data_IF_750035067459
#
_entry.id   IF_750035067459
#
_cell.length_a   1.000
_cell.length_b   1.000
_cell.length_c   1.000
_cell.angle_alpha   90.00
_cell.angle_beta   90.00
_cell.angle_gamma   90.00
#
_symmetry.space_group_name_H-M   'P 1'
#
loop_
_entity.id
_entity.type
_entity.pdbx_description
1 polymer ?
#
# COMPACT_ATOMS: atom_id res chain seq x y z
N UNK A 1 10.61 3.75 -23.29
CA UNK A 1 10.01 3.16 -22.61
C UNK A 1 8.79 3.77 -22.02
N UNK A 2 7.62 3.46 -22.52
CA UNK A 2 6.70 4.73 -22.11
C UNK A 2 5.85 3.65 -20.60
N UNK A 3 5.77 4.70 -19.76
CA UNK A 3 4.89 4.21 -18.55
C UNK A 3 3.42 4.04 -18.52
N UNK A 4 2.88 3.14 -18.69
CA UNK A 4 1.58 2.91 -18.80
C UNK A 4 1.01 3.34 -17.78
N UNK A 5 0.74 2.79 -16.53
CA UNK A 5 -0.03 2.82 -15.16
C UNK A 5 0.82 3.16 -14.09
N UNK A 6 0.64 3.96 -12.77
CA UNK A 6 1.27 4.02 -11.70
C UNK A 6 0.36 4.02 -10.78
N UNK A 7 0.73 3.72 -9.15
CA UNK A 7 -0.30 3.90 -8.45
C UNK A 7 -0.32 3.06 -7.55
N UNK A 8 -1.01 3.16 -6.21
CA UNK A 8 -0.72 2.37 -5.45
C UNK A 8 -1.98 1.27 -5.03
N UNK A 9 -1.48 0.04 -4.85
CA UNK A 9 -2.56 -0.96 -4.76
C UNK A 9 -2.07 -1.75 -3.44
N UNK A 10 -2.94 -2.18 -2.75
CA UNK A 10 -2.97 -3.56 -1.53
C UNK A 10 -2.36 -4.78 -2.48
N UNK A 11 -1.53 -5.47 -1.80
CA UNK A 11 -0.75 -7.18 -2.20
C UNK A 11 -1.38 -7.56 -0.77
N UNK A 12 -1.57 -8.84 -1.60
CA UNK A 12 -1.87 -10.30 -0.56
C UNK A 12 -0.22 -10.76 -0.63
N UNK A 13 0.51 -10.88 0.47
CA UNK A 13 1.82 -11.75 0.21
C UNK A 13 1.54 -13.81 -0.07
N UNK A 14 1.86 -14.12 -1.09
CA UNK A 14 1.84 -15.44 -1.29
C UNK A 14 2.06 -16.18 0.15
N UNK A 15 1.11 -17.17 0.02
CA UNK A 15 0.78 -18.03 1.30
C UNK A 15 -0.37 -17.82 2.02
N UNK A 16 -0.68 -19.14 2.57
CA UNK A 16 -2.16 -19.60 3.28
C UNK A 16 -2.77 -18.70 3.79
N UNK A 17 -4.61 -18.50 3.74
CA UNK A 17 -5.59 -17.69 3.57
C UNK A 17 -6.16 -17.37 5.09
N UNK A 18 -5.11 -17.38 6.01
CA UNK A 18 -5.22 -17.33 7.56
C UNK A 18 -4.75 -16.38 8.06
N UNK A 19 -4.96 -15.11 8.53
CA UNK A 19 -4.53 -14.13 9.33
C UNK A 19 -3.51 -13.54 8.53
N UNK A 20 -3.67 -13.44 7.14
CA UNK A 20 -2.79 -12.71 6.06
C UNK A 20 -3.03 -10.99 6.34
N UNK A 21 -2.06 -9.70 6.65
CA UNK A 21 -1.68 -8.88 6.28
C UNK A 21 -1.44 -8.39 4.84
N UNK A 22 -2.41 -6.90 4.30
CA UNK A 22 -2.53 -6.54 3.28
C UNK A 22 -0.96 -5.65 3.08
N UNK A 23 -0.47 -5.57 2.19
CA UNK A 23 0.69 -4.85 2.39
C UNK A 23 0.51 -3.88 1.04
N UNK A 24 0.53 -2.46 1.54
CA UNK A 24 0.36 -1.28 0.50
C UNK A 24 2.16 -1.37 -0.25
N UNK A 25 1.73 -1.17 -1.95
CA UNK A 25 3.04 -0.67 -2.29
C UNK A 25 2.39 -0.18 -3.56
N UNK A 26 3.63 0.61 -4.17
CA UNK A 26 3.24 1.41 -5.20
C UNK A 26 3.83 0.43 -6.18
N UNK A 27 2.84 0.40 -7.11
CA UNK A 27 3.06 -0.92 -8.37
C UNK A 27 3.41 0.22 -9.89
N UNK A 28 4.33 0.12 -10.50
CA UNK A 28 4.03 0.67 -11.72
C UNK A 28 4.49 -0.58 -12.79
N UNK A 29 3.22 -0.32 -14.32
CA UNK A 29 3.47 -1.23 -15.35
C UNK A 29 4.09 -0.43 -16.33
N UNK A 30 4.99 -1.34 -16.74
CA UNK A 30 6.25 -0.65 -17.87
C UNK A 30 6.08 -2.10 -18.92
N UNK A 31 5.84 -1.80 -19.89
CA UNK A 31 6.03 -3.04 -20.85
C UNK A 31 4.95 -4.01 -20.48
N UNK A 32 5.53 -5.14 -20.28
CA UNK A 32 5.18 -6.77 -19.80
C UNK A 32 5.36 -7.18 -18.83
N UNK A 33 5.63 -5.77 -18.03
CA UNK A 33 6.22 -5.90 -16.80
C UNK A 33 5.20 -5.16 -15.42
N UNK A 34 4.73 -5.90 -14.69
CA UNK A 34 4.27 -5.26 -13.32
C UNK A 34 5.00 -5.32 -12.01
N UNK A 35 5.97 -4.34 -12.06
CA UNK A 35 6.99 -3.67 -10.85
C UNK A 35 6.25 -3.09 -9.64
N UNK A 36 6.83 -3.49 -8.58
CA UNK A 36 6.54 -3.35 -7.51
C UNK A 36 7.66 -2.28 -6.47
N UNK A 37 6.93 -1.13 -5.57
CA UNK A 37 8.01 -0.85 -4.39
C UNK A 37 7.46 -0.62 -3.57
N UNK A 38 8.30 -0.13 -2.39
CA UNK A 38 8.23 0.32 -1.24
C UNK A 38 7.40 1.79 -1.08
N UNK A 39 7.94 2.68 -1.87
CA UNK A 39 7.86 3.93 -1.69
C UNK A 39 7.60 4.16 -3.62
N UNK A 40 7.12 5.50 -3.75
CA UNK A 40 6.99 6.04 -4.70
C UNK A 40 8.06 6.53 -5.87
N UNK A 41 8.89 7.04 -4.68
CA UNK A 41 10.19 7.50 -5.15
C UNK A 41 11.05 6.90 -5.57
N UNK A 42 10.84 5.37 -5.65
CA UNK A 42 11.57 4.44 -5.53
C UNK A 42 11.87 3.93 -7.42
N UNK A 43 10.03 4.47 -7.65
CA UNK A 43 9.93 4.17 -9.41
C UNK A 43 10.18 5.27 -10.29
N UNK A 44 10.65 6.35 -10.25
CA UNK A 44 11.48 7.38 -10.66
C UNK A 44 12.72 7.61 -10.37
N UNK A 45 13.42 7.16 -9.69
CA UNK A 45 14.94 7.08 -9.79
C UNK A 45 16.00 6.73 -10.56
N UNK A 46 17.38 6.97 -10.44
CA UNK A 46 18.33 6.63 -11.92
C UNK A 46 18.97 4.89 -11.18
N UNK A 47 18.29 4.10 -10.04
CA UNK A 47 18.61 3.21 -9.98
C UNK A 47 16.99 2.34 -9.70
N UNK A 48 16.17 1.85 -10.88
CA UNK A 48 14.88 0.76 -10.38
C UNK A 48 15.20 -0.32 -9.49
N UNK A 49 15.73 -0.71 -8.14
CA UNK A 49 15.48 -1.86 -7.57
C UNK A 49 13.89 -1.86 -7.12
N UNK A 50 13.21 -2.71 -7.89
CA UNK A 50 11.72 -2.92 -7.36
C UNK A 50 12.03 -4.24 -6.52
N UNK A 51 10.79 -4.36 -5.20
CA UNK A 51 10.53 -5.41 -4.25
C UNK A 51 10.44 -6.68 -5.41
N UNK A 52 9.83 -6.39 -6.52
CA UNK A 52 9.03 -7.27 -7.28
C UNK A 52 8.83 -6.93 -8.29
N UNK A 53 9.36 -8.15 -9.17
CA UNK A 53 8.76 -7.67 -11.05
C UNK A 53 7.19 -9.11 -10.94
N UNK A 54 6.52 -8.65 -11.72
CA UNK A 54 5.45 -10.00 -12.33
C UNK A 54 5.69 -9.58 -13.16
N UNK A 55 5.74 -10.76 -14.12
CA UNK A 55 5.67 -10.49 -15.67
C UNK A 55 3.91 -10.85 -16.11
N UNK A 56 3.60 -10.02 -17.35
CA UNK A 56 2.19 -10.54 -17.73
C UNK A 56 2.01 -11.38 -18.82
N UNK A 57 3.26 -11.62 -19.48
CA UNK A 57 3.29 -12.71 -20.41
C UNK A 57 2.20 -13.98 -19.97
N UNK A 58 1.22 -14.42 -20.46
CA UNK A 58 0.50 -15.64 -20.35
C UNK A 58 -0.12 -15.69 -18.69
N UNK A 59 -0.19 -14.46 -18.02
CA UNK A 59 -1.08 -14.02 -16.94
C UNK A 59 -2.49 -13.57 -17.56
N UNK A 60 -3.35 -14.39 -16.51
CA UNK A 60 -5.09 -14.26 -16.91
C UNK A 60 -4.70 -13.10 -15.67
N UNK A 61 -6.15 -12.13 -15.75
CA UNK A 61 -6.60 -11.57 -14.75
C UNK A 61 -7.98 -11.62 -14.28
N UNK A 62 -8.42 -11.95 -13.06
CA UNK A 62 -9.44 -12.33 -12.72
C UNK A 62 -10.53 -11.34 -11.49
N UNK A 63 -11.55 -10.69 -11.87
CA UNK A 63 -11.86 -9.76 -10.72
C UNK A 63 -12.45 -11.16 -9.58
N UNK A 64 -12.13 -10.16 -8.55
CA UNK A 64 -12.54 -11.22 -6.96
C UNK A 64 -14.03 -10.07 -6.22
N UNK A 65 -14.25 -10.96 -5.46
CA UNK A 65 -15.32 -10.30 -4.64
C UNK A 65 -15.21 -9.13 -4.05
N UNK A 66 -15.18 -8.23 -3.84
CA UNK A 66 -15.24 -6.93 -2.66
C UNK A 66 -15.46 -7.81 -1.50
N UNK A 67 -14.21 -6.95 -0.61
CA UNK A 67 -14.05 -7.69 0.94
C UNK A 67 -14.05 -6.16 1.78
N UNK A 68 -15.04 -6.01 2.28
CA UNK A 68 -15.23 -5.43 3.47
C UNK A 68 -13.88 -5.16 4.55
N UNK A 69 -13.10 -4.30 4.62
CA UNK A 69 -12.02 -4.09 6.03
C UNK A 69 -12.35 -3.93 7.06
N UNK A 70 -11.92 -4.13 8.26
CA UNK A 70 -12.15 -3.82 9.39
C UNK A 70 -12.46 -2.48 9.94
N UNK A 71 -11.99 -1.67 9.01
CA UNK A 71 -12.39 -0.23 9.20
C UNK A 71 -13.93 -0.12 8.28
N UNK A 72 -14.45 -0.83 7.59
CA UNK A 72 -15.80 -0.45 6.92
C UNK A 72 -15.53 -0.30 5.62
N UNK A 73 -14.09 0.21 5.16
CA UNK A 73 -14.12 0.40 3.39
C UNK A 73 -13.60 -1.08 2.77
N UNK A 74 -14.53 -0.99 1.28
CA UNK A 74 -14.20 -1.95 0.69
C UNK A 74 -13.16 -1.76 -0.06
N UNK A 75 -12.68 -3.32 -0.47
CA UNK A 75 -11.16 -3.02 -1.22
C UNK A 75 -11.69 -3.87 -2.19
N UNK A 76 -11.23 -3.48 -3.55
CA UNK A 76 -11.93 -3.91 -4.76
C UNK A 76 -10.51 -4.73 -5.44
N UNK A 77 -10.87 -5.92 -5.25
CA UNK A 77 -10.24 -7.59 -5.55
C UNK A 77 -9.95 -7.66 -6.77
N UNK A 78 -8.53 -8.15 -7.59
CA UNK A 78 -8.76 -8.66 -8.38
C UNK A 78 -7.41 -9.77 -8.51
N UNK A 79 -6.93 -10.78 -9.25
CA UNK A 79 -5.88 -11.77 -9.29
C UNK A 79 -5.38 -12.05 -10.55
N UNK A 80 -4.15 -11.53 -10.32
CA UNK A 80 -3.27 -12.01 -11.35
C UNK A 80 -2.85 -13.97 -11.57
N UNK A 81 -3.11 -14.62 -12.60
CA UNK A 81 -3.00 -15.62 -12.51
C UNK A 81 -2.11 -16.19 -13.37
N UNK A 82 -0.98 -16.67 -13.01
CA UNK A 82 0.23 -17.51 -14.13
C UNK A 82 -0.01 -18.89 -14.48
N UNK A 83 0.29 -19.27 -15.63
CA UNK A 83 0.00 -20.67 -16.06
C UNK A 83 0.90 -21.83 -15.29
N UNK A 84 2.05 -20.93 -14.26
CA UNK A 84 2.82 -22.06 -13.82
C UNK A 84 2.47 -22.11 -12.33
N UNK A 85 0.78 -21.24 -11.92
CA UNK A 85 -0.04 -21.72 -10.58
C UNK A 85 0.25 -20.76 -9.85
N UNK A 86 1.17 -19.93 -10.15
CA UNK A 86 1.32 -18.32 -9.46
C UNK A 86 -0.02 -17.76 -9.43
N UNK A 87 -0.34 -17.35 -8.16
CA UNK A 87 -1.22 -16.07 -7.99
C UNK A 87 -0.79 -14.61 -7.31
N UNK A 88 -0.89 -13.85 -7.77
CA UNK A 88 -0.95 -12.30 -7.24
C UNK A 88 -2.27 -11.74 -7.05
N UNK A 89 -2.38 -11.67 -5.70
CA UNK A 89 -3.75 -11.18 -5.57
C UNK A 89 -3.80 -9.62 -4.77
N UNK A 90 -4.73 -8.74 -5.65
CA UNK A 90 -4.22 -7.25 -5.81
C UNK A 90 -5.72 -6.67 -5.37
N UNK A 91 -5.62 -5.26 -4.87
CA UNK A 91 -6.40 -5.12 -4.53
C UNK A 91 -6.69 -3.18 -4.46
N UNK A 92 -7.37 -2.53 -5.03
CA UNK A 92 -7.58 -1.10 -5.14
C UNK A 92 -8.45 -0.19 -4.60
N UNK A 93 -8.23 0.95 -4.11
CA UNK A 93 -8.84 1.02 -2.86
C UNK A 93 -10.67 1.59 -3.66
N UNK A 94 -10.50 1.98 -5.12
CA UNK A 94 -11.69 2.43 -5.67
C UNK A 94 -11.78 0.89 -6.75
N UNK A 95 -13.26 1.27 -7.16
CA UNK A 95 -13.77 0.28 -8.05
C UNK A 95 -13.26 0.66 -9.65
N UNK A 96 -13.42 2.43 -9.70
CA UNK A 96 -13.13 2.61 -10.93
C UNK A 96 -11.60 2.67 -10.97
N UNK A 97 -10.22 2.89 -9.74
CA UNK A 97 -9.33 2.42 -10.07
C UNK A 97 -8.58 1.02 -10.34
N UNK A 98 -9.44 0.06 -9.39
CA UNK A 98 -9.84 -1.74 -9.91
C UNK A 98 -9.99 -1.68 -11.88
N UNK A 99 -10.83 -1.11 -11.77
CA UNK A 99 -11.26 -1.02 -13.67
C UNK A 99 -10.23 -0.71 -14.52
N UNK A 100 -9.60 0.39 -14.02
CA UNK A 100 -8.37 1.16 -14.85
C UNK A 100 -6.93 0.20 -14.95
N UNK A 101 -6.77 -0.55 -13.68
CA UNK A 101 -5.67 -1.69 -13.38
C UNK A 101 -5.47 -2.43 -14.24
N UNK A 102 -6.98 -3.54 -14.17
CA UNK A 102 -7.47 -4.67 -14.92
C UNK A 102 -7.08 -4.07 -16.56
N UNK A 103 -7.81 -3.37 -17.08
CA UNK A 103 -8.09 -2.34 -17.91
C UNK A 103 -6.54 -2.63 -18.74
N UNK A 104 -5.39 -2.16 -18.16
CA UNK A 104 -4.23 -1.24 -18.48
C UNK A 104 -3.46 -3.17 -18.40
N UNK A 105 -3.77 -3.91 -17.33
CA UNK A 105 -2.90 -5.18 -17.48
C UNK A 105 -3.30 -5.69 -19.04
N UNK A 106 -4.64 -6.06 -19.05
CA UNK A 106 -5.08 -6.55 -20.18
C UNK A 106 -4.50 -6.13 -21.27
N UNK A 107 -4.81 -4.89 -21.65
CA UNK A 107 -3.90 -4.65 -23.06
C UNK A 107 -2.57 -4.63 -22.97
N UNK A 108 -1.29 -4.80 -21.80
CA UNK A 108 -0.54 -4.91 -22.16
C UNK A 108 -0.03 -6.30 -22.09
N UNK A 109 -1.11 -7.64 -21.71
CA UNK A 109 -0.88 -8.79 -21.77
C UNK A 109 -0.90 -8.87 -23.48
N UNK A 110 -2.16 -8.33 -23.91
CA UNK A 110 -2.53 -8.75 -25.38
C UNK A 110 -1.61 -7.75 -26.28
N UNK A 111 -0.96 -6.94 -26.03
CA UNK A 111 0.12 -6.25 -26.81
C UNK A 111 1.57 -7.35 -26.84
N UNK A 112 2.16 -7.87 -26.06
CA UNK A 112 3.32 -8.65 -25.43
C UNK A 112 2.19 -10.22 -26.22
N UNK A 113 1.80 -10.60 -26.54
CA UNK A 113 1.13 -11.93 -27.26
C UNK A 113 0.78 -11.48 -29.17
N UNK A 114 0.56 -10.46 -29.17
CA UNK A 114 0.53 -9.93 -30.64
C UNK A 114 1.76 -9.43 -31.08
N UNK A 115 2.77 -9.08 -30.14
CA UNK A 115 4.81 -8.70 -30.97
C UNK A 115 5.40 -10.41 -30.79
N UNK A 116 4.59 -11.07 -30.01
CA UNK A 116 5.67 -12.57 -30.19
C UNK A 116 4.75 -13.35 -31.68
N UNK A 117 3.87 -12.88 -32.27
CA UNK A 117 3.48 -13.46 -33.97
C UNK A 117 3.85 -12.30 -34.85
N UNK A 118 4.45 -11.41 -34.73
CA UNK A 118 4.69 -10.52 -35.53
C UNK A 118 6.35 -10.43 -36.23
N UNK A 119 6.73 -11.65 -35.45
CA UNK A 119 8.70 -11.76 -35.99
C UNK A 119 8.71 -12.53 -37.53
N UNK A 120 8.04 -12.18 -38.41
CA UNK A 120 7.85 -13.26 -39.65
C UNK A 120 7.15 -12.55 -41.03
N UNK A 121 7.00 -11.00 -40.80
CA UNK A 121 7.18 -9.95 -42.49
C UNK A 121 7.77 -9.32 -42.47
N UNK A 122 8.78 -9.27 -43.47
CA UNK A 122 9.86 -7.95 -44.39
C UNK A 122 8.83 -6.94 -44.54
N UNK A 123 9.65 -5.87 -44.30
CA UNK A 123 8.96 -4.44 -44.56
C UNK A 123 8.75 -3.74 -46.09
N UNK A 124 7.84 -3.49 -46.47
CA UNK A 124 7.67 -2.70 -48.16
C UNK A 124 8.30 -1.20 -47.51
N UNK A 125 8.87 -0.83 -48.57
CA UNK A 125 9.50 1.18 -48.49
C UNK A 125 8.67 1.46 -48.92
N UNK A 126 9.19 3.19 -48.56
CA UNK A 126 8.79 4.37 -49.51
C UNK A 126 7.01 4.82 -48.97
N UNK A 127 7.13 6.06 -48.79
CA UNK A 127 7.25 7.15 -49.69
C UNK A 127 7.69 8.60 -48.70
N UNK A 128 8.47 9.23 -49.50
CA UNK A 128 8.49 10.59 -49.04
C UNK A 128 7.41 11.26 -49.24
N UNK A 129 6.03 12.26 -49.25
CA UNK A 129 5.95 13.38 -49.44
C UNK A 129 5.91 14.25 -48.29
N UNK A 130 6.82 15.42 -48.22
CA UNK A 130 6.64 16.73 -48.53
C UNK A 130 5.02 17.47 -48.98
N UNK A 131 4.58 18.22 -47.85
CA UNK A 131 3.67 19.70 -48.50
C UNK A 131 3.95 20.67 -47.45
N UNK A 132 4.33 21.36 -47.53
CA UNK A 132 4.35 22.84 -47.17
C UNK A 132 3.17 23.40 -47.69
N UNK A 133 2.47 23.58 -46.22
CA UNK A 133 0.67 24.57 -46.22
C UNK A 133 0.82 25.46 -45.45
N UNK A 134 0.94 26.64 -45.42
CA UNK A 134 1.11 27.86 -44.55
C UNK A 134 -0.50 28.34 -44.02
N UNK A 135 -1.44 28.67 -43.65
CA UNK A 135 -2.22 29.52 -43.48
C UNK A 135 -2.23 31.00 -42.70
N UNK A 136 -1.48 32.03 -43.23
CA UNK A 136 -1.93 33.12 -42.54
C UNK A 136 -3.11 33.49 -41.95
N UNK A 137 -3.45 33.38 -40.63
CA UNK A 137 -4.36 33.55 -39.78
C UNK A 137 -4.36 35.08 -38.58
N UNK A 138 -5.51 35.80 -39.02
CA UNK A 138 -5.05 36.95 -38.19
C UNK A 138 -4.85 37.13 -36.98
N UNK A 139 -4.17 38.23 -36.04
CA UNK A 139 -4.21 38.20 -35.10
C UNK A 139 -5.11 38.82 -33.93
N UNK A 140 -6.38 38.64 -34.11
CA UNK A 140 -7.42 39.21 -33.23
C UNK A 140 -7.72 38.69 -32.17
N UNK A 141 -7.61 36.98 -31.92
CA UNK A 141 -8.26 36.49 -31.42
C UNK A 141 -7.21 36.17 -30.06
N UNK A 142 -5.96 36.58 -29.96
CA UNK A 142 -5.01 35.70 -28.93
C UNK A 142 -5.10 36.37 -27.53
N UNK A 143 -5.89 37.30 -27.18
CA UNK A 143 -5.57 38.32 -25.99
C UNK A 143 -6.72 37.90 -24.86
N UNK A 144 -7.97 36.72 -25.42
CA UNK A 144 -8.37 36.34 -24.94
C UNK A 144 -8.54 34.81 -24.77
N UNK A 145 -7.48 34.08 -25.33
CA UNK A 145 -6.93 32.89 -24.76
C UNK A 145 -5.82 32.59 -23.89
N UNK A 146 -5.28 34.20 -23.91
CA UNK A 146 -3.81 34.31 -23.12
C UNK A 146 -4.61 34.83 -20.95
N UNK A 147 -6.01 35.54 -21.60
CA UNK A 147 -6.23 35.83 -19.93
C UNK A 147 -6.97 34.40 -19.62
N UNK A 148 -7.39 33.53 -20.18
CA UNK A 148 -8.31 32.28 -20.28
C UNK A 148 -7.37 31.51 -19.43
N UNK A 149 -6.43 31.46 -20.13
CA UNK A 149 -4.83 30.55 -19.90
C UNK A 149 -4.01 31.12 -18.46
N UNK A 150 -4.37 32.97 -18.33
CA UNK A 150 -3.62 33.21 -16.99
C UNK A 150 -4.54 32.59 -15.71
N UNK A 151 -5.97 32.70 -16.20
CA UNK A 151 -6.70 32.24 -15.31
C UNK A 151 -7.00 30.81 -14.62
N UNK A 152 -6.71 30.09 -15.64
CA UNK A 152 -6.46 28.49 -15.10
C UNK A 152 -5.25 28.14 -14.56
N UNK A 153 -4.07 29.19 -15.33
CA UNK A 153 -3.34 28.88 -14.51
C UNK A 153 -2.74 29.18 -12.96
N UNK A 154 -3.42 30.38 -12.65
CA UNK A 154 -3.69 30.79 -11.18
C UNK A 154 -4.59 29.62 -10.33
N UNK A 155 -5.44 29.42 -10.91
CA UNK A 155 -6.65 27.81 -10.31
C UNK A 155 -5.80 26.79 -10.22
N UNK A 156 -4.69 26.46 -11.18
CA UNK A 156 -3.84 25.26 -10.73
C UNK A 156 -2.86 25.52 -9.43
N UNK A 157 -2.27 26.46 -9.84
CA UNK A 157 -1.44 26.72 -8.66
C UNK A 157 -1.84 27.06 -7.45
N UNK A 158 -3.21 27.54 -6.76
CA UNK A 158 -4.42 27.40 -5.77
C UNK A 158 -4.25 26.04 -5.48
N UNK A 159 -4.92 25.37 -6.49
CA UNK A 159 -4.93 23.80 -6.39
C UNK A 159 -3.54 23.45 -5.67
N UNK A 160 -2.58 23.04 -6.79
CA UNK A 160 -1.28 23.00 -5.95
C UNK A 160 -0.99 23.36 -4.46
N UNK A 161 -1.23 24.67 -3.82
CA UNK A 161 -1.01 25.05 -3.02
C UNK A 161 -1.66 24.44 -2.03
N UNK A 162 -3.11 24.43 -2.23
CA UNK A 162 -4.83 23.36 -1.35
C UNK A 162 -3.66 22.15 -1.06
N UNK A 163 -3.56 21.33 -2.37
CA UNK A 163 -3.09 19.93 -2.29
C UNK A 163 -1.89 19.44 -1.32
N UNK A 164 -0.76 20.43 -1.27
CA UNK A 164 0.49 21.08 -0.38
C UNK A 164 -0.03 21.29 0.84
N UNK A 165 -0.66 21.60 1.28
CA UNK A 165 -1.25 22.03 2.46
C UNK A 165 -1.80 20.68 3.56
N UNK A 166 -2.75 20.48 2.49
CA UNK A 166 -3.50 18.87 2.75
C UNK A 166 -2.57 17.79 3.41
N UNK A 167 -1.84 17.33 2.37
CA UNK A 167 -0.71 16.36 2.68
C UNK A 167 0.07 16.90 3.38
N UNK A 168 0.29 17.94 4.31
CA UNK A 168 1.33 18.68 5.51
C UNK A 168 0.25 18.48 6.35
N UNK A 169 -0.73 18.70 6.79
CA UNK A 169 -1.98 18.38 7.41
C UNK A 169 -1.79 17.11 8.03
N UNK A 170 -1.85 16.25 6.93
CA UNK A 170 -2.27 14.94 7.19
C UNK A 170 -1.42 14.34 7.13
N UNK A 171 -0.23 14.72 6.96
CA UNK A 171 1.64 13.90 7.58
C UNK A 171 1.37 14.35 9.27
N UNK A 172 0.91 15.43 9.93
CA UNK A 172 1.06 15.98 11.18
C UNK A 172 -0.02 15.50 12.08
N UNK A 173 -1.20 14.62 11.48
CA UNK A 173 -2.23 13.66 11.85
C UNK A 173 -1.42 12.59 12.20
N UNK A 174 -0.89 11.77 11.15
CA UNK A 174 -0.25 10.79 11.03
C UNK A 174 0.44 10.32 11.93
N UNK A 175 1.66 11.59 12.07
CA UNK A 175 2.40 11.26 13.02
C UNK A 175 2.01 11.62 14.62
N UNK A 176 0.46 12.16 15.07
CA UNK A 176 0.16 12.36 16.27
C UNK A 176 -0.76 10.91 16.51
N UNK A 177 -1.12 10.35 15.35
CA UNK A 177 -1.64 9.20 15.63
C UNK A 177 -1.02 8.36 15.99
N UNK A 178 0.70 8.15 15.32
CA UNK A 178 1.61 7.39 16.05
C UNK A 178 2.26 7.60 17.73
N UNK A 179 2.12 9.02 17.78
CA UNK A 179 2.58 9.30 19.14
C UNK A 179 1.75 8.55 20.03
N UNK A 180 0.60 9.03 20.05
CA UNK A 180 -0.54 8.54 20.57
C UNK A 180 -0.82 6.99 20.99
N UNK A 181 -0.57 5.91 19.56
CA UNK A 181 -0.63 4.54 20.24
C UNK A 181 0.71 4.34 21.02
N UNK A 182 1.85 4.86 20.57
CA UNK A 182 2.99 4.44 21.03
C UNK A 182 2.86 5.09 22.76
N UNK A 183 2.54 6.36 22.99
CA UNK A 183 1.78 6.60 24.20
C UNK A 183 1.10 5.89 25.35
N UNK A 184 -0.13 5.28 24.24
CA UNK A 184 -1.20 3.84 25.02
C UNK A 184 -0.24 2.86 25.28
N UNK A 185 1.00 2.29 24.58
CA UNK A 185 1.28 0.82 24.72
C UNK A 185 2.30 1.38 25.61
N UNK A 186 3.09 1.91 26.40
CA UNK A 186 3.62 2.55 27.65
C UNK A 186 2.80 2.30 28.59
N UNK A 187 1.53 3.02 28.56
CA UNK A 187 0.41 2.91 29.87
C UNK A 187 -0.02 1.36 30.03
N UNK A 188 0.05 0.71 29.29
CA UNK A 188 -0.59 -0.33 28.95
C UNK A 188 0.69 -1.40 29.63
N UNK A 189 2.01 -1.08 29.19
CA UNK A 189 3.00 -1.97 29.98
C UNK A 189 3.19 -1.61 31.65
N UNK A 190 3.18 -0.75 31.53
CA UNK A 190 3.35 0.21 33.34
C UNK A 190 2.31 -0.30 34.04
N UNK A 191 1.36 -0.37 33.59
CA UNK A 191 0.17 -1.82 34.52
C UNK A 191 0.12 -2.68 34.43
N UNK A 192 0.43 -3.40 33.25
CA UNK A 192 0.94 -4.42 33.43
C UNK A 192 1.99 -4.59 34.38
N UNK A 193 3.20 -3.90 34.45
CA UNK A 193 4.41 -4.23 35.40
C UNK A 193 3.83 -3.90 36.76
N UNK A 194 2.94 -2.85 37.13
CA UNK A 194 2.58 -2.99 38.49
C UNK A 194 1.59 -4.11 38.45
N UNK A 195 0.71 -4.26 38.13
CA UNK A 195 0.06 -5.48 38.38
C UNK A 195 1.19 -6.84 39.12
N UNK A 196 2.05 -6.97 37.56
CA UNK A 196 2.74 -8.30 38.18
C UNK A 196 3.59 -8.11 39.76
N UNK A 197 3.89 -6.48 39.95
CA UNK A 197 4.87 -6.19 41.06
C UNK A 197 3.79 -6.10 42.57
N UNK A 198 2.50 -5.99 41.96
CA UNK A 198 1.85 -6.05 43.70
C UNK A 198 1.23 -7.64 44.09
N UNK A 199 1.42 -8.35 42.86
CA UNK A 199 1.24 -9.86 42.62
C UNK A 199 1.99 -10.25 43.52
N UNK A 200 3.59 -10.15 43.03
CA UNK A 200 4.78 -10.70 43.80
C UNK A 200 4.69 -10.51 45.01
N UNK A 201 4.76 -8.89 45.86
CA UNK A 201 4.91 -8.47 47.01
C UNK A 201 3.31 -9.09 48.02
N UNK A 202 2.54 -9.42 47.35
CA UNK A 202 0.89 -10.03 48.04
C UNK A 202 1.65 -11.49 48.50
N UNK A 203 1.99 -12.49 47.44
CA UNK A 203 2.68 -13.88 47.32
C UNK A 203 3.76 -13.30 48.55
N UNK A 204 4.56 -12.78 48.71
CA UNK A 204 5.72 -13.06 49.40
C UNK A 204 4.91 -12.29 50.72
N UNK A 205 4.33 -11.75 51.33
CA UNK A 205 3.00 -11.19 52.14
C UNK A 205 2.67 -12.70 53.23
N UNK A 206 1.92 -13.64 52.22
CA UNK A 206 0.94 -14.39 52.26
C UNK A 206 2.35 -15.37 52.57
N UNK A 207 3.12 -15.66 51.85
CA UNK A 207 4.61 -17.16 52.95
C UNK A 207 4.82 -16.39 53.82
N UNK A 208 5.14 -14.78 54.23
CA UNK A 208 5.92 -14.83 55.38
C UNK A 208 4.55 -14.96 56.77
N UNK A 209 3.38 -14.81 56.63
CA UNK A 209 2.15 -14.91 57.32
C UNK A 209 2.15 -16.24 57.48
N UNK A 210 2.27 -17.50 56.90
CA UNK A 210 1.87 -18.67 57.13
C UNK A 210 2.87 -19.50 57.87
N UNK A 211 4.37 -19.04 57.92
CA UNK A 211 5.85 -19.55 58.15
C UNK A 211 6.06 -18.98 59.95
N UNK A 212 5.01 -17.35 59.81
CA UNK A 212 5.10 -17.65 61.53
C UNK A 212 3.87 -18.05 61.88
N UNK A 213 2.33 -18.62 61.52
CA UNK A 213 1.67 -19.58 61.78
C UNK A 213 1.93 -20.87 62.43
N UNK A 214 2.91 -21.68 61.57
CA UNK A 214 3.85 -22.76 61.60
C UNK A 214 4.75 -22.82 62.82
N UNK A 215 5.30 -21.94 63.41
CA UNK A 215 6.59 -21.45 64.17
C UNK A 215 6.04 -21.47 65.92
N UNK A 216 4.65 -20.78 65.27
CA UNK A 216 3.54 -20.25 66.65
C UNK A 216 2.94 -21.98 66.86
N UNK A 217 2.38 -22.39 66.49
CA UNK A 217 1.88 -24.27 66.92
C UNK A 217 2.96 -25.30 67.29
N UNK A 218 4.08 -25.02 66.59
CA UNK A 218 5.19 -25.82 67.63
C UNK A 218 5.50 -25.57 69.38
N UNK A 219 5.03 -24.44 70.45
CA UNK A 219 5.37 -24.40 71.39
C UNK A 219 4.34 -24.61 72.31
N UNK A 220 3.11 -25.21 71.67
CA UNK A 220 2.46 -25.55 72.80
C UNK A 220 2.15 -27.10 73.39
N UNK A 221 3.25 -27.93 72.93
CA UNK A 221 3.49 -29.22 73.42
C UNK A 221 4.12 -29.70 74.06
N UNK A 222 4.46 -29.35 75.41
CA UNK A 222 6.36 -29.15 75.86
C UNK A 222 4.87 -29.29 77.47
N UNK A 223 4.66 -29.62 78.15
CA UNK A 223 4.18 -29.65 79.82
C UNK A 223 2.76 -30.03 79.97
N UNK A 224 2.66 -31.75 80.13
CA UNK A 224 2.31 -32.26 81.41
C UNK A 224 2.36 -33.76 81.28
N UNK A 225 3.30 -34.38 81.67
CA UNK A 225 3.36 -35.30 83.23
C UNK A 225 4.24 -35.00 84.12
N UNK A 226 3.03 -35.47 85.31
CA UNK A 226 3.72 -35.11 86.68
C UNK A 226 2.54 -36.00 87.34
#
# INVERSE_FOLDING_TARGET
MDIGTAGWLYKLPAGRSKGVSWHRRFFSLRGDSLLYFCHASEASGIRLAPRGVAQLTGAEVSLRPETATADGSLRFEFSLTHGNGDTLVLAAHLASERERWVAAIQEAAAATSAASHADSVPPPQSTIQDSDTYPAASPSGQLEDDMEALQLKLQVDQAVQDCAMQAQARGRAEAALTDATAALALRRSLLHWRHHTLRVHFLVLVRASQTHLASRGQHVAIDHDV
#
